data_IF_379278200640
#
_entry.id   IF_379278200640
#
_cell.length_a   1.000
_cell.length_b   1.000
_cell.length_c   1.000
_cell.angle_alpha   90.00
_cell.angle_beta   90.00
_cell.angle_gamma   90.00
#
_symmetry.space_group_name_H-M   'P 1'
#
loop_
_entity.id
_entity.type
_entity.pdbx_description
1 polymer ?
#
# COMPACT_ATOMS: atom_id res chain seq x y z
N UNK A 1 13.69 19.21 19.66
CA UNK A 1 13.48 17.88 18.55
C UNK A 1 12.21 17.94 18.10
N UNK A 2 12.44 17.78 17.05
CA UNK A 2 10.72 18.34 15.64
C UNK A 2 10.16 16.87 15.58
N UNK A 3 8.81 16.74 15.89
CA UNK A 3 8.14 15.28 16.04
C UNK A 3 8.34 14.68 14.29
N UNK A 4 8.48 13.31 14.02
CA UNK A 4 8.54 12.61 12.74
C UNK A 4 6.83 12.31 12.59
N UNK A 5 6.41 12.50 11.33
CA UNK A 5 4.98 11.43 11.07
C UNK A 5 5.90 10.62 10.04
N UNK A 6 5.63 9.45 10.73
CA UNK A 6 6.24 7.99 9.73
C UNK A 6 4.77 7.40 9.30
N UNK A 7 5.05 7.48 7.71
CA UNK A 7 4.52 7.20 6.33
C UNK A 7 3.33 5.92 7.14
N UNK A 8 4.29 5.31 7.18
CA UNK A 8 3.42 3.58 8.03
C UNK A 8 3.12 3.34 9.33
N UNK A 9 3.43 4.42 10.04
CA UNK A 9 2.43 4.90 10.93
C UNK A 9 1.03 5.24 11.26
N UNK A 10 1.38 6.67 9.79
CA UNK A 10 -0.26 7.07 9.66
C UNK A 10 -1.17 5.73 9.42
N UNK A 11 -0.48 5.33 8.39
CA UNK A 11 -1.55 4.15 7.80
C UNK A 11 -1.62 2.83 8.61
N UNK A 12 -0.69 2.45 9.63
CA UNK A 12 -1.02 1.24 10.47
C UNK A 12 -2.21 1.71 11.58
N UNK A 13 -2.15 3.18 11.88
CA UNK A 13 -3.40 3.90 12.58
C UNK A 13 -4.48 3.96 12.11
N UNK A 14 -4.19 4.28 10.70
CA UNK A 14 -5.97 4.09 9.91
C UNK A 14 -6.63 2.80 9.71
N UNK A 15 -5.53 1.81 9.33
CA UNK A 15 -6.24 -0.10 9.57
C UNK A 15 -6.92 0.00 11.16
N UNK A 16 -6.17 0.28 12.28
CA UNK A 16 -6.60 0.07 13.44
C UNK A 16 -7.67 0.69 13.71
N UNK A 17 -8.23 1.76 13.39
CA UNK A 17 -9.13 2.40 13.38
C UNK A 17 -10.58 2.07 12.36
N UNK A 18 -10.49 1.13 11.77
CA UNK A 18 -11.41 0.24 11.06
C UNK A 18 -11.09 -0.76 11.24
N UNK A 19 -10.62 -1.03 12.56
CA UNK A 19 -10.67 -2.92 12.69
C UNK A 19 -10.51 -3.90 12.14
N UNK A 20 -9.50 -3.62 11.12
CA UNK A 20 -8.55 -4.31 10.35
C UNK A 20 -7.08 -4.71 11.10
N UNK A 21 -6.94 -5.87 11.04
CA UNK A 21 -5.65 -6.10 11.42
C UNK A 21 -4.71 -7.45 10.20
N UNK A 22 -5.27 -7.76 8.83
CA UNK A 22 -4.76 -8.07 8.14
C UNK A 22 -4.68 -7.09 7.13
N UNK A 23 -3.27 -7.33 6.23
CA UNK A 23 -3.09 -5.84 5.39
C UNK A 23 -2.15 -6.56 3.99
N UNK A 24 -2.88 -6.58 2.53
CA UNK A 24 -2.29 -6.84 1.75
C UNK A 24 -1.11 -5.38 1.12
N UNK A 25 -0.17 -5.60 1.06
CA UNK A 25 1.46 -4.03 0.44
C UNK A 25 1.40 -4.38 -0.68
N UNK A 26 1.60 -3.24 -1.84
CA UNK A 26 1.58 -3.07 -3.00
C UNK A 26 2.95 -2.23 -2.81
N UNK A 27 3.66 -2.50 -3.14
CA UNK A 27 4.91 -0.98 -3.72
C UNK A 27 5.55 -1.56 -4.56
N UNK A 28 7.06 -0.98 -4.60
CA UNK A 28 8.30 -1.44 -4.85
C UNK A 28 8.90 -2.85 -4.23
N UNK A 29 10.04 -3.91 -4.89
CA UNK A 29 10.13 -4.97 -4.30
C UNK A 29 10.57 -5.02 -2.76
N UNK A 30 11.43 -3.66 -2.71
CA UNK A 30 12.00 -3.05 -1.19
C UNK A 30 11.07 -2.97 -0.37
N UNK A 31 9.55 -2.13 -0.61
CA UNK A 31 8.90 -2.01 0.14
C UNK A 31 8.07 -2.53 0.82
N UNK A 32 7.61 -3.73 0.04
CA UNK A 32 6.99 -5.13 0.17
C UNK A 32 8.46 -6.32 1.08
N UNK A 33 9.83 -6.46 0.99
CA UNK A 33 10.13 -6.90 1.43
C UNK A 33 11.41 -6.85 2.52
N UNK A 34 11.58 -5.39 2.63
CA UNK A 34 12.70 -4.75 3.40
C UNK A 34 11.79 -4.64 4.99
N UNK A 35 12.34 -4.77 5.91
CA UNK A 35 11.72 -4.37 7.37
C UNK A 35 10.96 -3.10 7.56
N UNK A 36 11.76 -2.14 7.19
CA UNK A 36 11.17 -0.85 7.08
C UNK A 36 9.62 -0.47 7.19
N UNK A 37 8.91 -0.72 6.59
CA UNK A 37 7.88 -0.26 6.09
C UNK A 37 7.39 -1.84 6.61
N UNK A 38 7.37 -3.08 6.31
CA UNK A 38 6.34 -4.12 6.55
C UNK A 38 7.08 -4.60 7.75
N UNK A 39 8.24 -4.28 8.51
CA UNK A 39 8.71 -4.97 9.80
C UNK A 39 7.66 -4.09 10.94
N UNK A 40 7.79 -2.46 10.12
CA UNK A 40 7.33 -1.41 11.28
C UNK A 40 5.58 -1.91 11.60
N UNK A 41 5.04 -1.76 10.29
CA UNK A 41 3.72 -2.29 10.62
C UNK A 41 3.31 -3.41 11.57
N UNK A 42 4.41 -4.95 11.47
CA UNK A 42 3.94 -5.57 12.03
C UNK A 42 4.73 -5.65 13.50
N UNK A 43 5.67 -5.25 13.50
CA UNK A 43 6.80 -5.44 15.07
C UNK A 43 5.74 -4.27 16.01
N UNK A 44 5.66 -2.97 15.47
CA UNK A 44 5.16 -1.79 16.25
C UNK A 44 3.43 -1.92 16.42
N UNK A 45 2.80 -2.28 15.40
CA UNK A 45 1.09 -2.42 15.61
C UNK A 45 0.65 -3.56 15.48
N UNK A 46 1.24 -4.79 15.59
CA UNK A 46 1.17 -6.04 15.60
C UNK A 46 -0.03 -6.66 13.94
N UNK A 47 0.38 -5.70 12.89
CA UNK A 47 -0.49 -6.17 11.66
C UNK A 47 0.04 -7.36 11.41
N UNK A 48 -1.13 -8.12 10.39
CA UNK A 48 -0.65 -9.21 9.69
C UNK A 48 -0.32 -8.53 8.34
N UNK A 49 1.31 -8.51 7.39
CA UNK A 49 0.95 -7.82 6.27
C UNK A 49 1.57 -8.76 5.65
N UNK A 50 0.34 -9.34 4.17
CA UNK A 50 0.69 -10.17 3.42
C UNK A 50 1.30 -9.14 1.77
N UNK A 51 2.13 -10.25 1.57
CA UNK A 51 2.91 -9.33 0.21
C UNK A 51 2.42 -10.56 -0.57
N UNK A 52 2.70 -9.96 -2.48
CA UNK A 52 2.54 -10.72 -2.86
C UNK A 52 2.99 -11.95 -3.48
N UNK A 53 3.08 -13.22 -4.32
CA UNK A 53 4.43 -14.26 -4.48
C UNK A 53 5.27 -13.11 -5.47
N UNK A 54 6.48 -14.56 -5.81
CA UNK A 54 7.76 -13.25 -5.68
C UNK A 54 7.45 -13.08 -7.56
N UNK A 55 6.97 -13.86 -7.94
CA UNK A 55 6.87 -13.25 -9.82
C UNK A 55 5.66 -11.88 -9.66
N UNK A 56 4.82 -11.92 -8.79
CA UNK A 56 3.98 -10.70 -8.72
C UNK A 56 4.93 -9.89 -8.23
N UNK A 57 5.69 -9.46 -7.24
CA UNK A 57 6.30 -8.87 -7.17
C UNK A 57 7.30 -8.09 -7.91
N UNK A 58 7.80 -8.94 -8.59
CA UNK A 58 8.33 -8.70 -9.70
C UNK A 58 7.96 -7.54 -10.52
N UNK A 59 6.46 -8.22 -11.26
CA UNK A 59 5.22 -7.63 -12.37
C UNK A 59 5.01 -6.08 -11.53
N UNK A 60 4.72 -6.00 -10.35
CA UNK A 60 4.44 -5.26 -9.33
C UNK A 60 5.44 -3.78 -9.93
N UNK A 61 6.86 -4.15 -9.41
CA UNK A 61 7.98 -3.23 -9.56
C UNK A 61 8.40 -2.92 -10.75
N UNK A 62 8.49 -3.79 -11.66
CA UNK A 62 8.48 -3.37 -13.48
C UNK A 62 7.64 -2.39 -13.65
N UNK A 63 6.24 -2.31 -13.24
CA UNK A 63 5.21 -1.90 -13.43
C UNK A 63 5.51 -0.68 -12.99
N UNK A 64 5.97 -0.44 -11.80
CA UNK A 64 5.99 1.08 -11.21
C UNK A 64 7.17 1.81 -12.13
N UNK A 65 7.87 1.19 -12.42
CA UNK A 65 9.24 1.73 -13.13
C UNK A 65 9.13 2.29 -14.64
N UNK A 66 8.95 0.95 -14.93
CA UNK A 66 9.02 0.95 -16.10
C UNK A 66 7.38 1.60 -17.38
N UNK A 67 6.78 2.17 -16.41
CA UNK A 67 5.21 2.45 -16.82
C UNK A 67 4.98 3.92 -15.74
N UNK A 68 4.46 3.96 -14.60
CA UNK A 68 4.03 4.59 -13.81
C UNK A 68 4.76 6.07 -13.71
N UNK A 69 6.57 5.54 -13.47
CA UNK A 69 7.23 6.56 -13.55
C UNK A 69 7.36 7.07 -14.45
N UNK A 70 7.02 6.51 -15.77
CA UNK A 70 7.21 7.65 -16.69
C UNK A 70 5.52 8.32 -17.67
N UNK A 71 4.78 7.93 -16.07
CA UNK A 71 3.20 8.65 -16.59
C UNK A 71 2.63 7.56 -17.63
N UNK A 72 2.93 6.57 -17.94
CA UNK A 72 2.55 5.64 -19.04
C UNK A 72 1.39 4.39 -18.27
N UNK A 73 0.21 4.83 -18.42
CA UNK A 73 -0.89 4.29 -17.87
C UNK A 73 -1.59 2.82 -18.86
N UNK A 74 -1.09 1.66 -18.36
CA UNK A 74 -1.43 0.64 -19.44
C UNK A 74 -2.61 -0.74 -18.67
N UNK A 75 -3.46 -0.95 -19.39
CA UNK A 75 -4.98 -1.41 -19.09
C UNK A 75 -4.60 -2.92 -18.92
N UNK A 76 -3.42 -3.62 -19.52
CA UNK A 76 -2.88 -4.90 -19.07
C UNK A 76 -2.07 -4.49 -17.47
N UNK A 77 -1.83 -3.97 -17.29
CA UNK A 77 -0.89 -3.77 -15.87
C UNK A 77 -1.88 -3.81 -15.03
N UNK A 78 -3.09 -2.79 -14.99
CA UNK A 78 -4.13 -2.52 -14.44
C UNK A 78 -4.25 -3.64 -14.20
N UNK A 79 -5.25 -4.67 -14.99
CA UNK A 79 -5.71 -5.62 -14.93
C UNK A 79 -4.91 -6.93 -14.10
N UNK A 80 -3.06 -6.69 -14.39
CA UNK A 80 -2.29 -7.40 -13.74
C UNK A 80 -2.52 -6.86 -12.23
N UNK A 81 -2.52 -5.65 -11.54
CA UNK A 81 -2.49 -5.32 -10.51
C UNK A 81 -3.72 -5.26 -9.73
N UNK A 82 -5.14 -5.75 -10.66
CA UNK A 82 -6.23 -6.29 -9.92
C UNK A 82 -6.42 -7.74 -9.75
N UNK A 83 -5.69 -8.62 -10.55
CA UNK A 83 -5.34 -9.81 -10.10
C UNK A 83 -4.68 -10.35 -8.68
N UNK A 84 -4.16 -9.35 -8.57
CA UNK A 84 -2.87 -9.50 -7.41
C UNK A 84 -3.74 -8.98 -6.01
N UNK A 85 -4.02 -7.99 -6.47
CA UNK A 85 -4.77 -7.41 -5.40
C UNK A 85 -5.92 -8.57 -4.79
N UNK A 86 -6.77 -9.02 -6.22
CA UNK A 86 -7.50 -10.27 -5.52
C UNK A 86 -6.86 -11.35 -4.64
N UNK A 87 -5.88 -11.73 -5.43
CA UNK A 87 -4.98 -12.86 -4.79
C UNK A 87 -4.87 -12.29 -3.12
N UNK A 88 -4.09 -11.52 -3.13
CA UNK A 88 -3.80 -10.54 -1.53
C UNK A 88 -5.01 -10.98 -0.57
N UNK A 89 -6.59 -10.48 -1.10
CA UNK A 89 -7.59 -11.00 -0.48
C UNK A 89 -7.63 -12.04 -0.35
N UNK A 90 -7.71 -12.81 -1.06
CA UNK A 90 -8.01 -14.36 -1.02
C UNK A 90 -7.65 -14.80 0.22
N UNK A 91 -5.64 -14.35 0.09
CA UNK A 91 -5.23 -14.61 1.37
C UNK A 91 -5.26 -14.12 2.80
N UNK A 92 -6.59 -13.67 2.82
CA UNK A 92 -6.99 -12.49 3.99
C UNK A 92 -6.25 -11.19 4.13
N UNK A 93 -5.80 -10.52 3.57
CA UNK A 93 -6.18 -8.65 3.18
C UNK A 93 -6.83 -8.37 3.12
N UNK A 94 -7.18 -7.61 4.52
CA UNK A 94 -9.11 -6.87 4.76
C UNK A 94 -8.83 -5.72 3.89
N UNK A 95 -7.42 -5.22 3.20
CA UNK A 95 -7.38 -3.66 2.64
C UNK A 95 -5.80 -4.31 2.09
N UNK A 96 -5.65 -3.52 1.16
CA UNK A 96 -4.45 -3.35 0.41
C UNK A 96 -3.71 -1.59 0.09
N UNK A 97 -2.69 -1.62 0.86
CA UNK A 97 -2.02 -0.71 1.21
C UNK A 97 -0.92 -0.48 -0.16
N UNK A 98 -1.59 1.06 -0.72
CA UNK A 98 -0.96 1.52 -1.93
C UNK A 98 0.30 2.37 -1.61
N UNK A 99 1.74 1.53 -1.74
CA UNK A 99 3.15 1.68 -0.59
C UNK A 99 3.94 2.69 -1.59
N UNK A 100 3.81 3.03 -2.93
CA UNK A 100 3.95 3.89 -3.56
C UNK A 100 2.69 4.59 -4.20
N UNK A 101 3.27 6.16 -4.30
CA UNK A 101 2.42 7.17 -4.51
C UNK A 101 1.80 6.87 -5.86
N UNK A 102 2.55 6.33 -7.05
CA UNK A 102 2.09 6.38 -8.43
C UNK A 102 0.69 4.76 -8.67
N UNK A 103 0.76 4.00 -7.83
CA UNK A 103 -0.13 2.82 -8.35
C UNK A 103 -1.73 3.42 -7.94
N UNK A 104 -1.95 4.42 -7.07
CA UNK A 104 -3.32 5.21 -7.12
C UNK A 104 -4.03 5.73 -8.56
N UNK A 105 -2.76 6.31 -9.35
CA UNK A 105 -3.00 6.17 -10.19
C UNK A 105 -3.22 5.00 -11.51
N UNK A 106 -3.10 4.43 -11.02
CA UNK A 106 -3.04 2.97 -11.65
C UNK A 106 -4.73 2.26 -11.58
N UNK A 107 -4.62 2.06 -10.25
CA UNK A 107 -6.29 1.49 -9.61
C UNK A 107 -6.29 2.08 -9.03
N UNK A 108 -7.92 2.29 -8.84
CA UNK A 108 -8.89 3.17 -8.11
C UNK A 108 -9.56 2.54 -7.37
N UNK A 109 -10.34 3.01 -6.33
CA UNK A 109 -11.30 1.85 -5.68
C UNK A 109 -12.25 1.95 -6.08
N UNK A 110 -12.81 1.96 -7.18
CA UNK A 110 -13.91 1.81 -8.08
C UNK A 110 -13.71 0.63 -9.04
N UNK A 111 -12.41 -0.13 -9.12
CA UNK A 111 -11.59 -0.93 -9.59
C UNK A 111 -11.82 -2.20 -8.80
N UNK A 112 -12.30 -2.53 -7.64
CA UNK A 112 -12.30 -3.28 -6.70
C UNK A 112 -12.42 -3.25 -5.43
N UNK A 113 -13.44 -4.51 -4.63
CA UNK A 113 -14.45 -4.35 -3.70
C UNK A 113 -13.77 -4.16 -2.47
N UNK A 114 -12.48 -4.37 -2.59
CA UNK A 114 -11.34 -4.73 -1.40
C UNK A 114 -11.01 -2.95 -1.27
N UNK A 115 -10.85 -2.87 0.32
CA UNK A 115 -10.65 -1.18 0.61
C UNK A 115 -9.08 -0.57 -0.01
N UNK A 116 -8.63 -0.06 -0.56
CA UNK A 116 -7.67 0.76 -1.10
C UNK A 116 -7.49 1.67 0.20
N UNK A 117 -6.08 1.70 0.52
CA UNK A 117 -5.55 2.63 1.53
C UNK A 117 -3.90 3.03 0.63
N UNK A 118 -4.40 4.71 0.18
CA UNK A 118 -3.50 5.53 -0.73
C UNK A 118 -2.47 6.31 0.81
N UNK A 119 -1.72 5.74 1.03
CA UNK A 119 -0.66 5.88 1.89
C UNK A 119 -0.18 7.55 1.55
N UNK A 120 -0.46 8.30 0.74
CA UNK A 120 0.36 9.65 0.64
C UNK A 120 -1.27 10.53 1.08
N UNK A 121 -2.46 9.89 1.04
CA UNK A 121 -3.75 10.95 1.02
C UNK A 121 -3.59 10.72 2.88
N UNK A 122 -3.50 9.40 3.13
CA UNK A 122 -3.42 9.44 4.59
C UNK A 122 -2.40 10.13 5.26
N UNK A 123 -1.61 9.90 4.70
CA UNK A 123 0.04 11.06 5.23
C UNK A 123 -0.43 12.30 4.90
N UNK A 124 -0.69 12.86 4.30
CA UNK A 124 -0.85 14.45 4.51
C UNK A 124 -2.43 14.86 4.58
N UNK A 125 -3.43 13.71 5.40
CA UNK A 125 -4.13 14.29 6.12
C UNK A 125 -3.70 14.14 7.40
N UNK A 126 -3.08 13.52 7.96
CA UNK A 126 -2.39 13.15 9.13
C UNK A 126 -1.52 14.17 9.89
N UNK A 127 -0.80 15.18 8.69
CA UNK A 127 0.25 15.99 8.91
C UNK A 127 -0.78 17.38 9.15
N UNK A 128 -1.90 17.42 8.22
CA UNK A 128 -2.68 18.72 8.85
C UNK A 128 -3.11 18.54 10.23
N UNK A 129 -4.11 17.15 10.58
CA UNK A 129 -4.14 17.02 11.74
C UNK A 129 -3.18 17.29 12.65
N UNK A 130 -2.15 17.40 12.76
CA UNK A 130 -0.97 17.75 13.28
C UNK A 130 -0.68 18.84 13.56
N UNK A 131 -0.51 20.07 12.26
CA UNK A 131 -0.29 21.09 12.58
C UNK A 131 -1.43 22.09 12.97
N UNK A 132 -2.83 21.44 12.78
CA UNK A 132 -3.84 22.14 13.53
C UNK A 132 -4.30 21.81 15.19
N UNK A 133 -3.38 20.63 15.46
CA UNK A 133 -3.57 20.01 17.23
C UNK A 133 -2.73 21.33 18.09
#
# INVERSE_FOLDING_TARGET
QIPLIHIADATAEELIKNNMQSVGLLGTVFTMEQDFYKGRLQDKFGLNVVIPEKADREIVHKVIYQELCLGNVQTNSRNEYLRIIKDLSEQGAQAVVLGCTEIGILVKQSDTEIKLLDTTAIHAQKAVEMAIS
#
